data_IF_884006184402
#
_entry.id   IF_884006184402
#
_cell.length_a   1.000
_cell.length_b   1.000
_cell.length_c   1.000
_cell.angle_alpha   90.00
_cell.angle_beta   90.00
_cell.angle_gamma   90.00
#
_symmetry.space_group_name_H-M   'P 1'
#
loop_
_entity.id
_entity.type
_entity.pdbx_description
1 polymer ?
#
# COMPACT_ATOMS: atom_id res chain seq x y z
N UNK A 1 8.36 -5.81 8.00
CA UNK A 1 9.30 -4.81 8.81
C UNK A 1 8.35 -3.67 8.25
N UNK A 2 8.30 -2.49 8.96
CA UNK A 2 7.17 -1.69 8.84
C UNK A 2 8.53 -0.17 8.71
N UNK A 3 8.42 0.17 7.76
CA UNK A 3 9.69 2.08 7.58
C UNK A 3 8.79 3.03 8.11
N UNK A 4 8.33 3.52 8.67
CA UNK A 4 7.56 4.32 9.62
C UNK A 4 8.62 5.72 9.94
N UNK A 5 8.40 6.78 10.33
CA UNK A 5 8.95 8.01 10.72
C UNK A 5 9.87 7.85 11.77
N UNK A 6 9.90 6.66 12.48
CA UNK A 6 10.99 6.48 12.95
C UNK A 6 12.42 6.10 12.17
N UNK A 7 12.31 5.24 11.36
CA UNK A 7 13.12 4.79 10.87
C UNK A 7 13.23 5.90 9.76
N UNK A 8 12.29 6.10 8.85
CA UNK A 8 12.58 7.05 7.66
C UNK A 8 12.69 8.58 7.95
N UNK A 9 12.98 9.06 9.23
CA UNK A 9 13.61 10.32 9.28
C UNK A 9 12.72 11.41 9.30
N UNK A 10 11.33 11.37 9.23
CA UNK A 10 10.14 12.39 8.88
C UNK A 10 10.30 13.15 7.77
N UNK A 11 11.03 12.81 6.95
CA UNK A 11 11.24 13.81 5.89
C UNK A 11 12.88 13.95 5.80
N UNK A 12 13.54 13.63 7.17
CA UNK A 12 15.02 14.25 7.37
C UNK A 12 15.75 12.85 6.91
N UNK A 13 17.01 12.66 6.99
CA UNK A 13 17.81 11.40 6.18
C UNK A 13 17.56 10.26 7.41
N UNK A 14 17.11 9.17 6.57
CA UNK A 14 16.73 7.60 7.33
C UNK A 14 17.58 6.94 8.25
N UNK A 15 17.56 7.06 9.25
CA UNK A 15 18.47 5.87 10.08
C UNK A 15 19.77 5.46 9.36
N UNK A 16 21.35 5.44 9.42
CA UNK A 16 22.29 5.06 8.69
C UNK A 16 22.42 3.86 8.49
N UNK A 17 21.68 2.55 9.17
CA UNK A 17 21.83 1.07 8.51
C UNK A 17 20.19 0.66 8.62
N UNK A 18 19.31 1.64 7.99
CA UNK A 18 17.90 1.14 7.36
C UNK A 18 18.07 -0.14 6.32
N UNK A 19 19.14 -0.35 5.72
CA UNK A 19 18.98 -1.35 4.21
C UNK A 19 19.66 -3.01 5.11
N UNK A 20 20.62 -2.46 6.08
CA UNK A 20 20.68 -3.66 6.68
C UNK A 20 19.51 -4.26 7.87
N UNK A 21 19.10 -3.17 8.62
CA UNK A 21 18.05 -3.72 9.34
C UNK A 21 16.97 -4.19 8.60
N UNK A 22 16.62 -3.98 7.39
CA UNK A 22 15.74 -4.11 6.44
C UNK A 22 15.71 -5.78 6.07
N UNK A 23 17.19 -5.67 5.63
CA UNK A 23 17.43 -7.39 5.30
C UNK A 23 17.49 -8.06 6.18
N UNK A 24 18.23 -8.17 7.37
CA UNK A 24 18.16 -8.85 8.70
C UNK A 24 16.65 -9.26 8.79
N UNK A 25 15.57 -8.14 8.89
CA UNK A 25 14.43 -8.46 8.87
C UNK A 25 13.50 -9.72 8.06
N UNK A 26 13.67 -9.52 6.76
CA UNK A 26 13.56 -10.07 5.34
C UNK A 26 14.47 -11.30 5.63
N UNK A 27 15.75 -11.39 5.86
CA UNK A 27 15.88 -13.03 6.17
C UNK A 27 15.37 -13.89 6.72
N UNK A 28 14.33 -13.09 7.94
CA UNK A 28 13.58 -13.97 9.01
C UNK A 28 12.07 -14.88 8.07
N UNK A 29 12.20 -16.13 8.49
CA UNK A 29 10.88 -16.74 8.11
C UNK A 29 9.42 -16.31 8.50
N UNK A 30 9.49 -15.39 9.84
CA UNK A 30 8.37 -14.96 10.04
C UNK A 30 8.00 -13.30 10.01
N UNK A 31 9.00 -12.70 9.23
CA UNK A 31 8.60 -11.50 8.45
C UNK A 31 8.29 -12.08 6.93
N UNK A 32 7.06 -11.31 6.65
CA UNK A 32 6.16 -11.62 5.67
C UNK A 32 6.26 -10.36 4.61
N UNK A 33 6.75 -9.42 4.73
CA UNK A 33 7.40 -8.41 4.08
C UNK A 33 7.76 -6.90 4.78
N UNK A 34 7.71 -5.84 3.59
CA UNK A 34 8.01 -4.73 4.16
C UNK A 34 6.89 -3.78 4.29
N UNK A 35 6.30 -3.01 5.33
CA UNK A 35 5.47 -2.01 4.67
C UNK A 35 5.91 -0.85 4.82
N UNK A 36 5.38 0.40 3.84
CA UNK A 36 5.48 1.75 3.26
C UNK A 36 4.49 2.38 4.21
N UNK A 37 4.62 3.74 4.31
CA UNK A 37 3.90 4.73 4.64
C UNK A 37 4.27 6.06 3.94
N UNK A 38 3.87 6.09 2.69
CA UNK A 38 4.46 7.28 1.80
C UNK A 38 4.04 8.70 2.47
N UNK A 39 2.53 8.53 2.73
CA UNK A 39 2.00 9.67 3.05
C UNK A 39 2.52 10.76 4.82
N UNK A 40 2.43 9.36 5.29
CA UNK A 40 3.07 10.09 6.90
C UNK A 40 4.44 9.98 6.69
N UNK A 41 5.32 9.15 5.88
CA UNK A 41 7.02 10.08 6.07
C UNK A 41 6.91 11.25 5.06
N UNK A 42 6.18 11.56 4.40
CA UNK A 42 6.14 12.84 3.00
C UNK A 42 7.22 12.38 2.09
N UNK A 43 7.22 11.37 1.97
CA UNK A 43 8.02 10.59 0.36
C UNK A 43 7.67 9.83 -0.46
N UNK A 44 8.02 10.17 -1.65
CA UNK A 44 7.25 9.84 -3.19
C UNK A 44 7.71 8.28 -2.80
N UNK A 45 6.89 6.95 -3.63
CA UNK A 45 7.57 6.25 -3.82
C UNK A 45 8.73 5.84 -4.78
N UNK A 46 9.22 6.66 -5.58
CA UNK A 46 10.31 7.26 -6.27
C UNK A 46 11.27 7.50 -6.09
N UNK A 47 11.39 7.73 -4.24
CA UNK A 47 13.10 8.54 -3.87
C UNK A 47 13.81 7.44 -3.80
N UNK A 48 15.07 7.65 -4.08
CA UNK A 48 15.74 6.66 -4.15
C UNK A 48 15.76 5.70 -2.84
N UNK A 49 15.45 6.49 -1.76
CA UNK A 49 15.78 5.85 -0.63
C UNK A 49 15.16 4.62 -0.33
N UNK A 50 14.51 4.38 -1.22
CA UNK A 50 13.52 2.66 -1.46
C UNK A 50 14.23 1.96 -2.11
N UNK A 51 14.66 2.56 -3.04
CA UNK A 51 15.35 1.71 -4.34
C UNK A 51 16.27 0.56 -3.89
N UNK A 52 16.92 0.48 -2.25
CA UNK A 52 17.57 -0.64 -2.03
C UNK A 52 16.75 -1.79 -1.49
N UNK A 53 15.38 -0.79 -1.09
CA UNK A 53 14.56 -1.87 -0.56
C UNK A 53 13.50 -2.61 -1.54
N UNK A 54 13.12 -2.07 -2.08
CA UNK A 54 12.47 -2.91 -3.68
C UNK A 54 13.55 -3.62 -3.92
N UNK A 55 14.74 -3.64 -3.91
CA UNK A 55 15.69 -4.89 -4.73
C UNK A 55 15.54 -5.72 -3.51
N UNK A 56 15.89 -5.62 -2.15
CA UNK A 56 15.94 -6.86 -0.89
C UNK A 56 14.64 -7.52 -1.12
N UNK A 57 13.50 -6.63 -1.37
CA UNK A 57 12.09 -7.42 -1.23
C UNK A 57 12.27 -8.68 -2.61
N UNK A 58 12.44 -7.99 -3.60
CA UNK A 58 12.29 -8.95 -4.37
C UNK A 58 13.14 -10.04 -4.77
N UNK A 59 14.62 -10.07 -4.06
CA UNK A 59 15.71 -10.82 -3.50
C UNK A 59 15.38 -11.85 -2.52
N UNK A 60 14.52 -11.22 -1.80
CA UNK A 60 13.58 -12.34 -0.78
C UNK A 60 12.57 -13.23 -0.81
N UNK A 61 11.82 -12.64 -2.35
CA UNK A 61 10.65 -13.42 -2.40
C UNK A 61 9.23 -12.76 -2.07
N UNK A 62 9.45 -11.29 -0.92
CA UNK A 62 8.64 -11.16 -0.25
C UNK A 62 8.35 -10.01 -0.75
N UNK A 63 6.48 -9.59 -0.20
CA UNK A 63 5.94 -8.07 -0.75
C UNK A 63 6.34 -6.73 -0.31
N UNK A 64 6.16 -5.63 -1.19
CA UNK A 64 6.29 -4.25 -0.36
C UNK A 64 4.71 -3.97 -0.11
N UNK A 65 4.19 -3.88 1.14
CA UNK A 65 2.72 -3.21 1.22
C UNK A 65 2.48 -2.05 1.25
N UNK A 66 2.23 -0.82 0.99
CA UNK A 66 2.29 0.04 1.16
C UNK A 66 0.49 0.84 1.39
N UNK A 67 0.69 1.62 2.19
CA UNK A 67 -0.20 2.36 2.31
C UNK A 67 -0.76 3.74 1.84
N UNK A 68 -2.08 3.20 0.75
CA UNK A 68 -2.48 4.14 0.05
C UNK A 68 -4.19 4.64 1.07
N UNK A 69 -4.11 5.87 0.07
CA UNK A 69 -5.49 6.79 0.18
C UNK A 69 -5.42 7.63 1.51
N UNK A 70 -6.42 7.44 2.11
CA UNK A 70 -6.45 8.44 3.73
C UNK A 70 -5.58 8.11 4.32
N UNK A 71 -5.24 9.07 5.11
CA UNK A 71 -4.09 9.22 6.35
C UNK A 71 -4.55 9.49 7.74
N UNK A 72 -4.92 8.82 8.80
CA UNK A 72 -5.30 9.16 9.81
C UNK A 72 -4.72 10.47 11.15
N UNK A 73 -3.22 11.05 10.51
CA UNK A 73 -3.21 12.13 10.74
C UNK A 73 -3.00 13.29 9.83
N UNK A 74 -3.46 14.53 10.54
CA UNK A 74 -3.79 15.99 9.69
C UNK A 74 -2.37 16.63 9.37
N UNK A 75 -0.90 15.74 9.72
CA UNK A 75 -0.19 16.37 9.64
C UNK A 75 0.96 15.34 7.94
N UNK A 76 0.15 14.14 7.76
CA UNK A 76 0.53 13.10 6.81
C UNK A 76 0.23 13.77 5.32
N UNK A 77 0.31 13.63 4.46
CA UNK A 77 -0.09 14.40 2.88
C UNK A 77 -0.72 13.20 1.85
N UNK A 78 -1.25 13.52 1.43
CA UNK A 78 -2.45 12.50 0.56
C UNK A 78 -1.89 12.35 -0.56
N UNK A 79 -1.13 13.39 -0.92
CA UNK A 79 -0.64 13.02 -2.43
C UNK A 79 0.78 12.14 -2.57
N UNK A 80 1.48 12.21 -1.43
CA UNK A 80 2.55 10.78 -1.33
C UNK A 80 1.36 9.04 -1.28
N UNK A 81 0.74 9.14 -0.74
CA UNK A 81 -0.98 7.75 -0.68
C UNK A 81 -1.65 8.10 -2.04
N UNK A 82 -1.50 8.50 -2.88
CA UNK A 82 -2.67 8.11 -3.98
C UNK A 82 -1.58 7.41 -4.70
N UNK A 83 -2.86 6.39 -5.10
CA UNK A 83 -2.37 5.30 -5.93
C UNK A 83 -1.31 5.81 -7.04
N UNK A 84 -1.58 6.19 -7.98
CA UNK A 84 -0.64 7.35 -8.76
C UNK A 84 1.08 6.76 -8.71
N UNK A 85 0.85 6.92 -7.33
CA UNK A 85 2.49 6.97 -6.69
C UNK A 85 3.19 5.57 -7.09
N UNK A 86 1.88 4.45 -7.00
CA UNK A 86 2.73 3.40 -7.05
C UNK A 86 2.54 2.78 -8.28
N UNK A 87 2.09 3.54 -9.12
CA UNK A 87 2.02 3.29 -10.73
C UNK A 87 3.71 2.79 -11.12
N UNK A 88 4.29 3.50 -11.09
CA UNK A 88 5.44 4.65 -11.53
C UNK A 88 6.66 3.89 -10.96
N UNK A 89 6.45 3.04 -9.52
CA UNK A 89 7.40 1.93 -9.14
C UNK A 89 6.91 0.75 -9.88
N UNK A 90 5.99 0.90 -9.76
CA UNK A 90 5.42 -1.01 -10.11
C UNK A 90 6.11 -1.40 -11.50
N UNK A 91 5.78 -0.19 -12.27
CA UNK A 91 6.21 -0.41 -13.52
C UNK A 91 7.88 -0.18 -13.61
N UNK A 92 8.94 0.41 -12.90
CA UNK A 92 10.11 0.18 -13.11
C UNK A 92 10.75 -1.19 -12.20
N UNK A 93 9.78 -1.78 -11.51
CA UNK A 93 10.26 -2.90 -10.19
C UNK A 93 9.62 -3.61 -10.71
N UNK A 94 9.39 -4.29 -11.46
CA UNK A 94 8.89 -5.84 -11.81
C UNK A 94 8.79 -7.23 -11.26
N UNK A 95 10.02 -6.83 -10.72
CA UNK A 95 10.24 -8.20 -10.09
C UNK A 95 9.95 -7.98 -8.49
N UNK A 96 9.32 -6.84 -8.19
CA UNK A 96 8.92 -6.55 -6.51
C UNK A 96 7.55 -6.59 -6.79
N UNK A 97 6.67 -7.44 -6.06
CA UNK A 97 5.84 -7.67 -5.62
C UNK A 97 5.05 -6.67 -4.61
N UNK A 98 3.78 -5.77 -4.72
CA UNK A 98 3.10 -4.37 -4.00
C UNK A 98 2.16 -4.96 -3.54
N UNK A 99 1.30 -5.02 -2.61
CA UNK A 99 0.00 -4.56 -2.10
C UNK A 99 0.21 -3.39 -1.60
N UNK A 100 -1.29 -2.55 -2.78
CA UNK A 100 -1.72 -1.65 -2.08
C UNK A 100 -2.55 -1.64 -0.97
N UNK A 101 -2.59 -1.30 0.34
CA UNK A 101 -3.52 -1.55 1.16
C UNK A 101 -4.58 -0.52 1.19
N UNK A 102 -5.96 -0.63 1.69
CA UNK A 102 -7.17 -0.23 1.56
C UNK A 102 -7.42 0.00 0.23
N UNK A 103 -7.18 -0.11 -1.20
CA UNK A 103 -7.90 -0.07 -1.90
C UNK A 103 -7.16 1.20 -2.73
N UNK A 104 -6.67 2.29 -1.58
CA UNK A 104 -6.47 3.41 -1.96
C UNK A 104 -7.36 4.32 -1.79
N UNK A 105 -8.32 3.46 -1.06
CA UNK A 105 -9.73 4.59 -0.36
C UNK A 105 -9.32 5.63 -0.33
N UNK A 106 -9.85 6.71 -0.72
CA UNK A 106 -10.86 7.10 -1.54
C UNK A 106 -10.60 6.89 -2.82
N UNK A 107 -9.71 7.02 -3.55
CA UNK A 107 -9.23 6.58 -4.89
C UNK A 107 -9.30 5.69 -5.57
N UNK A 108 -10.71 5.11 -5.47
CA UNK A 108 -11.09 4.04 -6.28
C UNK A 108 -10.57 3.57 -7.68
N UNK A 109 -10.87 4.44 -8.37
CA UNK A 109 -10.92 4.72 -9.61
C UNK A 109 -9.35 4.20 -10.06
N UNK A 110 -8.39 5.37 -9.69
CA UNK A 110 -7.06 5.59 -9.97
C UNK A 110 -6.47 4.45 -9.30
N UNK A 111 -6.93 3.47 -8.13
CA UNK A 111 -6.81 2.58 -7.69
C UNK A 111 -6.88 1.13 -8.33
N UNK A 112 -7.95 1.31 -8.90
CA UNK A 112 -8.15 -0.36 -9.82
C UNK A 112 -7.45 0.00 -11.11
N UNK A 113 -7.20 1.27 -11.80
CA UNK A 113 -6.17 1.77 -12.81
C UNK A 113 -5.17 1.07 -12.56
N UNK A 114 -4.50 0.97 -11.64
CA UNK A 114 -3.34 0.80 -11.38
C UNK A 114 -2.81 -1.16 -11.27
N UNK A 115 -3.89 -1.06 -10.49
CA UNK A 115 -3.85 -2.93 -9.99
C UNK A 115 -4.21 -3.54 -11.51
N UNK A 116 -5.26 -3.05 -12.22
CA UNK A 116 -5.40 -3.24 -13.98
C UNK A 116 -4.31 -3.60 -14.58
N UNK A 117 -3.52 -2.65 -14.05
CA UNK A 117 -2.23 -2.07 -15.47
C UNK A 117 -1.14 -3.32 -15.08
N UNK A 118 -1.07 -3.30 -13.74
CA UNK A 118 0.21 -3.57 -12.99
C UNK A 118 0.55 -5.23 -12.36
N UNK A 119 0.53 -6.19 -13.31
CA UNK A 119 0.73 -7.58 -12.54
C UNK A 119 1.37 -7.82 -11.28
N UNK A 120 2.27 -6.90 -10.98
CA UNK A 120 3.22 -7.19 -9.76
C UNK A 120 2.07 -6.65 -8.70
N UNK A 121 1.27 -5.83 -8.80
CA UNK A 121 0.24 -4.91 -7.95
C UNK A 121 -1.19 -6.08 -7.62
N UNK A 122 -1.31 -6.25 -6.37
CA UNK A 122 -2.29 -6.46 -5.48
C UNK A 122 -2.79 -5.41 -4.79
N UNK A 123 -4.15 -5.63 -4.36
CA UNK A 123 -4.84 -4.86 -3.65
C UNK A 123 -5.35 -5.39 -1.90
N UNK A 124 -5.05 -4.97 -0.96
CA UNK A 124 -5.96 -5.37 -0.10
C UNK A 124 -7.48 -4.48 0.27
N UNK A 125 -8.81 -5.08 0.96
CA UNK A 125 -9.66 -4.59 1.57
C UNK A 125 -9.51 -3.89 2.39
N UNK A 126 -8.41 -3.81 3.78
CA UNK A 126 -8.33 -3.79 5.11
C UNK A 126 -8.74 -2.19 5.45
N UNK A 127 -9.34 -1.96 6.11
CA UNK A 127 -9.99 -0.23 6.93
C UNK A 127 -10.62 -0.16 5.68
N UNK A 128 -11.54 -0.78 5.36
CA UNK A 128 -12.63 0.02 4.30
C UNK A 128 -13.99 0.03 5.64
N UNK A 129 -14.35 -0.56 6.43
CA UNK A 129 -15.12 -0.67 7.31
C UNK A 129 -14.57 -0.99 8.74
N UNK A 130 -14.51 0.27 9.83
CA UNK A 130 -13.89 0.57 10.87
C UNK A 130 -14.97 0.06 12.14
N UNK A 131 -14.20 -0.50 13.10
CA UNK A 131 -15.58 -0.47 14.36
C UNK A 131 -16.11 -1.32 14.94
N UNK A 132 -17.39 -1.59 14.86
CA UNK A 132 -18.43 -2.35 15.36
C UNK A 132 -19.36 -1.92 14.34
N UNK A 133 -19.73 -2.37 13.30
CA UNK A 133 -20.49 -2.72 11.56
C UNK A 133 -21.70 -3.19 11.93
N UNK A 134 -22.90 -2.46 12.12
CA UNK A 134 -23.86 -3.29 10.85
C UNK A 134 -24.13 -3.19 9.91
N UNK A 135 -23.77 -4.60 8.98
CA UNK A 135 -24.06 -4.51 8.07
C UNK A 135 -25.27 -4.75 6.97
N UNK A 136 -26.64 -4.00 7.14
CA UNK A 136 -27.49 -4.24 7.19
C UNK A 136 -27.34 -2.68 6.41
N UNK A 137 -27.57 -2.04 7.88
CA UNK A 137 -27.47 -0.40 8.11
C UNK A 137 -26.10 0.12 7.28
N UNK A 138 -25.37 -0.34 7.26
CA UNK A 138 -24.60 0.09 6.46
C UNK A 138 -24.27 0.09 4.85
N UNK A 139 -25.22 -1.07 4.66
CA UNK A 139 -25.06 -1.14 3.25
C UNK A 139 -26.75 -0.35 2.91
N UNK A 140 -27.40 0.28 3.72
CA UNK A 140 -28.39 0.91 3.22
C UNK A 140 -27.61 2.82 3.34
N UNK A 141 -26.76 3.05 4.32
CA UNK A 141 -26.54 4.27 4.10
C UNK A 141 -25.20 4.70 3.22
N UNK A 142 -24.70 3.75 2.95
CA UNK A 142 -23.52 3.36 2.17
C UNK A 142 -23.70 2.63 1.08
N UNK A 143 -24.85 2.73 0.26
CA UNK A 143 -25.14 2.06 -0.99
C UNK A 143 -24.09 2.60 -1.90
N UNK A 144 -24.20 4.14 -2.07
CA UNK A 144 -23.19 4.73 -3.02
C UNK A 144 -22.15 4.17 -3.12
N UNK A 145 -21.06 4.23 -1.86
CA UNK A 145 -19.87 3.98 -1.59
C UNK A 145 -19.85 2.42 -2.21
N UNK A 146 -20.60 1.59 -1.85
CA UNK A 146 -20.54 0.03 -2.01
C UNK A 146 -20.70 -0.52 -3.32
N UNK A 147 -21.49 0.67 -4.56
CA UNK A 147 -21.83 0.56 -5.41
C UNK A 147 -20.50 1.07 -6.28
N UNK A 148 -19.71 2.24 -5.84
CA UNK A 148 -18.61 2.29 -6.68
C UNK A 148 -17.58 1.22 -6.37
N UNK A 149 -17.40 0.96 -5.03
CA UNK A 149 -16.12 -0.36 -5.13
C UNK A 149 -16.77 -1.12 -5.99
N UNK A 150 -18.05 -1.97 -5.85
CA UNK A 150 -17.75 -3.03 -6.35
C UNK A 150 -18.04 -3.04 -7.90
N UNK A 151 -18.34 -1.76 -8.33
CA UNK A 151 -17.99 -1.20 -9.82
C UNK A 151 -16.19 -1.43 -10.07
N UNK A 152 -15.54 -0.56 -9.37
CA UNK A 152 -14.24 -0.60 -9.73
C UNK A 152 -13.61 -2.27 -9.84
N UNK A 153 -13.56 -2.98 -8.85
CA UNK A 153 -13.36 -4.26 -8.20
C UNK A 153 -14.09 -5.31 -9.97
N UNK A 154 -14.95 -4.99 -10.13
CA UNK A 154 -15.51 -5.45 -10.97
C UNK A 154 -15.32 -5.26 -12.53
N UNK A 155 -14.93 -4.15 -12.18
CA UNK A 155 -14.41 -3.55 -13.51
C UNK A 155 -12.71 -4.29 -13.97
N UNK A 156 -12.05 -4.28 -13.14
CA UNK A 156 -10.78 -5.02 -13.09
C UNK A 156 -10.68 -6.05 -13.31
N UNK A 157 -12.15 -7.19 -12.86
CA UNK A 157 -11.89 -8.51 -13.07
C UNK A 157 -10.73 -9.87 -12.37
N UNK A 158 -10.01 -8.72 -11.99
CA UNK A 158 -8.79 -9.44 -11.44
C UNK A 158 -8.76 -9.80 -9.37
N UNK A 159 -9.94 -10.86 -9.28
CA UNK A 159 -10.05 -11.16 -8.39
C UNK A 159 -9.20 -11.79 -7.25
N UNK A 160 -7.96 -12.52 -7.80
CA UNK A 160 -7.02 -13.01 -7.40
C UNK A 160 -6.11 -12.19 -6.72
N UNK A 161 -5.62 -10.50 -7.03
CA UNK A 161 -5.14 -9.89 -6.51
C UNK A 161 -5.88 -8.99 -5.69
N UNK A 162 -7.02 -9.54 -5.48
CA UNK A 162 -7.30 -8.75 -3.90
C UNK A 162 -7.88 -9.69 -3.32
N UNK A 163 -6.92 -9.04 -1.68
CA UNK A 163 -6.79 -9.61 -0.78
C UNK A 163 -7.64 -9.67 0.68
N UNK A 164 -7.77 -9.89 1.55
CA UNK A 164 -8.71 -10.13 2.58
C UNK A 164 -7.77 -9.15 3.52
N UNK A 165 -8.36 -8.42 4.30
CA UNK A 165 -6.98 -7.85 5.79
C UNK A 165 -8.20 -7.54 6.41
N UNK A 166 -7.74 -7.09 7.83
CA UNK A 166 -8.30 -6.39 9.23
C UNK A 166 -7.73 -5.10 9.49
N UNK A 167 -6.92 -4.82 8.87
CA UNK A 167 -6.10 -3.69 9.42
C UNK A 167 -5.68 -3.44 10.84
#
# INVERSE_FOLDING_TARGET
>A
VGLDSALMGRGEKPVPDLVERVEENLRRESCCGVKLYPGYNRLWLSDPVYEPVYELAARYDKPVAVHMGLTAFPRAHLKYAHPLTLDEVAADHKRTRFVMCHFGNPFLESAAAVVEKNPNVAADLSGLLEGRVDLERYFEEQAGYAGLLTTWLTAIGQWDDILYGTD
#
